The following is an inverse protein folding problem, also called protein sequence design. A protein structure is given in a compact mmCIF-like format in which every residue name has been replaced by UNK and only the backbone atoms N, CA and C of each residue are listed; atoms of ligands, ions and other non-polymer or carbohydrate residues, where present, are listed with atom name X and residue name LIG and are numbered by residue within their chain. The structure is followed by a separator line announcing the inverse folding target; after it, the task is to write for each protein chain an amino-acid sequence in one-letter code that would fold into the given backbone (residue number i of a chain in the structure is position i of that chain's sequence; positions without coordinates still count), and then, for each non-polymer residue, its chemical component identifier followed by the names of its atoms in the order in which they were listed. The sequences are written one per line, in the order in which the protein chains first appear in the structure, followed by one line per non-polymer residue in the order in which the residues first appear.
data_IF_081560968432
#
_entry.id   IF_081560968432
#
_cell.length_a   1.000
_cell.length_b   1.000
_cell.length_c   1.000
_cell.angle_alpha   90.00
_cell.angle_beta   90.00
_cell.angle_gamma   90.00
#
_symmetry.space_group_name_H-M   'P 1'
#
loop_
_entity.id
_entity.type
_entity.pdbx_description
1 polymer ?
#
# COMPACT_ATOMS: atom_id res chain seq x y z
N UNK A 1 16.71 -4.69 32.88
CA UNK A 1 16.95 -3.48 32.31
C UNK A 1 17.34 -3.66 30.84
N UNK A 2 17.48 -4.50 29.47
CA UNK A 2 17.90 -4.46 28.38
C UNK A 2 16.91 -4.26 27.29
N UNK A 3 15.79 -3.89 27.68
CA UNK A 3 14.95 -4.19 26.95
C UNK A 3 14.67 -2.42 26.31
N UNK A 4 15.02 -1.38 27.51
CA UNK A 4 15.15 0.11 26.79
C UNK A 4 15.64 0.58 25.82
N UNK A 5 16.84 0.00 25.65
CA UNK A 5 17.91 0.98 24.38
C UNK A 5 17.40 0.18 23.04
N UNK A 6 16.68 -0.66 23.35
CA UNK A 6 16.00 -0.43 21.24
C UNK A 6 14.75 -0.01 21.04
N UNK A 7 14.20 0.58 22.12
CA UNK A 7 12.75 0.95 21.76
C UNK A 7 13.20 2.52 21.39
N UNK A 8 14.27 3.27 21.86
CA UNK A 8 14.46 4.51 21.64
C UNK A 8 15.41 4.71 20.58
N UNK A 9 16.88 3.94 20.16
CA UNK A 9 16.97 3.64 18.84
C UNK A 9 15.87 3.23 17.41
N UNK A 10 14.95 2.46 18.05
CA UNK A 10 13.72 2.28 16.97
C UNK A 10 12.86 3.37 16.66
N UNK A 11 12.46 4.46 17.50
CA UNK A 11 11.77 5.82 17.32
C UNK A 11 12.39 6.82 16.39
N UNK A 12 13.55 7.03 16.78
CA UNK A 12 14.47 7.50 15.68
C UNK A 12 14.54 7.46 14.07
N UNK A 13 14.56 5.83 14.00
CA UNK A 13 15.21 5.23 12.75
C UNK A 13 13.62 4.92 11.84
N UNK A 14 12.50 5.47 12.60
CA UNK A 14 11.16 4.92 12.15
C UNK A 14 10.86 6.60 11.87
N UNK A 15 10.99 7.82 12.56
CA UNK A 15 10.81 9.45 12.00
C UNK A 15 11.83 9.32 10.42
N UNK A 16 13.27 8.64 10.87
CA UNK A 16 13.57 8.72 9.61
C UNK A 16 13.09 8.23 8.46
N UNK A 17 13.26 6.81 8.81
CA UNK A 17 12.35 5.87 7.84
C UNK A 17 10.98 6.33 6.63
N UNK A 18 9.73 7.14 7.72
CA UNK A 18 8.85 7.76 7.58
C UNK A 18 9.25 9.08 6.59
N UNK A 19 10.57 9.83 7.34
CA UNK A 19 10.57 11.00 6.29
C UNK A 19 10.98 10.24 4.45
N UNK A 20 11.58 9.56 4.64
CA UNK A 20 12.44 8.98 3.81
C UNK A 20 11.46 8.43 2.49
N UNK A 21 10.58 8.14 3.42
CA UNK A 21 9.72 7.17 1.95
C UNK A 21 8.69 8.12 1.47
N UNK A 22 9.11 9.59 1.81
CA UNK A 22 8.37 10.30 1.28
C UNK A 22 9.04 10.84 -0.12
N UNK A 23 10.25 10.61 -0.53
CA UNK A 23 11.16 11.05 -1.14
C UNK A 23 10.59 10.61 -2.73
N UNK A 24 10.59 9.47 -3.41
CA UNK A 24 9.56 8.92 -3.96
C UNK A 24 8.63 9.26 -4.65
N UNK A 25 7.42 9.94 -3.51
CA UNK A 25 6.60 10.64 -3.83
C UNK A 25 7.15 12.17 -4.74
N UNK A 26 7.71 12.94 -4.19
CA UNK A 26 8.11 14.60 -4.32
C UNK A 26 8.57 13.99 -5.81
N UNK A 27 10.01 12.98 -6.49
CA UNK A 27 10.27 12.69 -7.34
C UNK A 27 9.31 13.33 -8.46
N UNK A 28 7.81 12.42 -8.18
CA UNK A 28 7.20 11.98 -8.88
C UNK A 28 6.48 13.59 -9.05
N UNK A 29 6.21 14.36 -8.10
CA UNK A 29 5.60 15.26 -8.17
C UNK A 29 6.18 16.42 -8.92
N UNK A 30 7.65 16.39 -8.87
CA UNK A 30 8.34 16.82 -9.37
C UNK A 30 8.47 16.91 -11.18
N UNK A 31 8.60 15.49 -11.25
CA UNK A 31 8.48 15.07 -12.81
C UNK A 31 6.83 16.00 -13.12
N UNK A 32 5.62 15.30 -12.31
CA UNK A 32 4.86 15.54 -13.21
C UNK A 32 4.43 17.31 -13.05
N UNK A 33 5.13 18.13 -12.40
CA UNK A 33 5.02 19.23 -12.57
C UNK A 33 5.93 20.15 -13.52
N UNK A 34 7.05 19.67 -13.79
CA UNK A 34 7.34 19.96 -14.87
C UNK A 34 6.96 19.53 -16.05
N UNK A 35 6.52 18.39 -16.50
CA UNK A 35 5.72 17.75 -17.60
C UNK A 35 4.84 18.56 -17.88
N UNK A 36 3.51 18.96 -17.38
CA UNK A 36 2.57 20.09 -16.95
C UNK A 36 3.48 21.72 -16.91
N UNK A 37 4.26 22.10 -17.17
CA UNK A 37 5.03 23.27 -17.44
C UNK A 37 5.61 23.23 -19.26
N UNK A 38 5.82 22.11 -19.13
CA UNK A 38 6.77 21.69 -20.51
C UNK A 38 5.62 21.88 -21.96
N UNK A 39 4.35 20.74 -21.56
CA UNK A 39 3.37 20.94 -22.27
C UNK A 39 2.37 21.78 -22.33
N UNK A 40 2.35 22.54 -21.59
CA UNK A 40 1.22 23.91 -21.62
C UNK A 40 2.05 24.86 -21.99
N UNK A 41 3.41 25.26 -21.59
CA UNK A 41 3.70 26.83 -21.82
C UNK A 41 4.77 26.84 -23.34
N UNK A 42 5.90 25.57 -23.45
CA UNK A 42 7.01 25.44 -24.18
C UNK A 42 5.78 25.15 -25.41
N UNK A 43 4.82 23.73 -25.22
CA UNK A 43 4.35 23.10 -26.56
C UNK A 43 3.15 23.68 -26.81
N UNK A 44 2.24 24.02 -26.22
CA UNK A 44 1.12 24.50 -26.26
C UNK A 44 0.66 26.03 -26.50
N UNK A 45 1.46 26.94 -25.72
CA UNK A 45 1.79 28.50 -25.74
C UNK A 45 2.61 28.59 -26.87
N UNK A 46 3.64 28.21 -26.98
CA UNK A 46 4.80 28.93 -27.80
C UNK A 46 5.06 28.35 -29.30
N UNK A 47 4.82 27.01 -29.33
CA UNK A 47 4.84 26.11 -30.47
C UNK A 47 3.45 25.97 -31.28
N UNK A 48 2.53 26.01 -30.51
CA UNK A 48 1.16 25.52 -31.44
C UNK A 48 0.99 27.31 -32.19
N UNK A 49 0.99 27.38 -33.24
CA UNK A 49 0.51 28.98 -34.20
C UNK A 49 -1.21 28.48 -34.31
N UNK A 50 -1.61 27.68 -34.38
CA UNK A 50 -3.52 27.82 -35.13
C UNK A 50 -3.70 27.32 -33.02
N UNK A 51 -5.08 28.55 -33.34
CA UNK A 51 -5.61 29.01 -31.69
C UNK A 51 -6.31 27.45 -31.56
N UNK A 52 -7.22 26.85 -32.71
CA UNK A 52 -8.49 25.69 -32.53
C UNK A 52 -7.40 24.53 -32.07
N UNK A 53 -6.14 24.23 -32.63
CA UNK A 53 -5.29 23.14 -31.97
C UNK A 53 -4.76 23.55 -30.54
N UNK A 54 -4.58 24.64 -30.45
CA UNK A 54 -4.10 25.06 -29.04
C UNK A 54 -5.46 24.42 -28.09
N UNK A 55 -6.92 24.84 -28.11
CA UNK A 55 -7.53 24.68 -27.41
C UNK A 55 -8.17 23.29 -27.65
N UNK A 56 -8.08 22.28 -28.50
CA UNK A 56 -8.11 20.93 -28.44
C UNK A 56 -7.19 20.36 -27.25
N UNK A 57 -5.64 20.30 -27.91
CA UNK A 57 -4.94 19.97 -26.96
C UNK A 57 -4.77 20.54 -25.84
N UNK A 58 -5.21 21.61 -25.17
CA UNK A 58 -5.13 22.04 -23.80
C UNK A 58 -6.41 21.01 -22.69
N UNK A 59 -7.57 21.15 -23.53
CA UNK A 59 -8.66 20.33 -23.18
C UNK A 59 -8.57 18.93 -23.00
N UNK A 60 -8.06 18.90 -24.11
CA UNK A 60 -7.43 16.91 -23.67
C UNK A 60 -6.39 16.62 -22.57
N UNK A 61 -5.52 17.03 -22.99
CA UNK A 61 -4.47 17.10 -21.75
C UNK A 61 -4.96 17.22 -20.33
N UNK A 62 -5.44 18.58 -19.96
CA UNK A 62 -6.02 18.77 -19.22
C UNK A 62 -7.09 17.77 -18.08
N UNK A 63 -7.99 17.29 -19.17
CA UNK A 63 -8.70 16.14 -18.36
C UNK A 63 -7.88 14.60 -18.07
N UNK A 64 -6.46 14.72 -18.96
CA UNK A 64 -5.97 13.40 -18.15
C UNK A 64 -5.51 13.60 -17.88
N UNK A 65 -5.06 14.82 -17.15
CA UNK A 65 -3.74 15.43 -15.77
C UNK A 65 -4.34 15.49 -14.69
N UNK A 66 -5.71 16.28 -14.90
CA UNK A 66 -6.88 15.96 -14.07
C UNK A 66 -7.29 14.16 -13.09
N UNK A 67 -7.22 13.60 -14.47
CA UNK A 67 -7.97 12.25 -14.01
C UNK A 67 -6.30 11.81 -13.43
N UNK A 68 -5.57 11.83 -13.73
CA UNK A 68 -4.04 11.22 -13.13
C UNK A 68 -3.90 11.27 -11.96
N UNK A 69 -3.63 12.94 -12.05
CA UNK A 69 -3.08 13.66 -10.16
C UNK A 69 -4.77 13.14 -9.35
N UNK A 70 -5.91 13.05 -9.89
CA UNK A 70 -7.07 12.50 -8.86
C UNK A 70 -6.40 10.79 -8.58
N UNK A 71 -6.41 10.12 -9.79
CA UNK A 71 -5.78 8.54 -9.26
C UNK A 71 -4.46 8.36 -8.22
N UNK A 72 -3.44 8.90 -8.98
CA UNK A 72 -2.21 9.38 -7.48
C UNK A 72 -2.88 9.56 -6.48
N UNK A 73 -3.35 10.38 -6.24
CA UNK A 73 -3.97 11.46 -5.12
C UNK A 73 -4.56 9.90 -4.07
N UNK A 74 -5.30 9.27 -5.22
CA UNK A 74 -6.26 8.24 -4.38
C UNK A 74 -4.71 7.20 -3.91
N UNK A 75 -4.30 6.83 -5.22
CA UNK A 75 -3.33 6.06 -4.57
C UNK A 75 -1.91 6.30 -3.01
N UNK A 76 -2.12 7.67 -2.53
CA UNK A 76 -0.93 8.06 -1.59
C UNK A 76 -2.04 8.36 -0.19
N UNK A 77 -3.27 8.61 -0.69
CA UNK A 77 -3.91 8.69 0.41
C UNK A 77 -5.16 7.62 1.07
N UNK A 78 -5.40 6.48 0.06
CA UNK A 78 -6.22 5.43 0.35
C UNK A 78 -5.09 4.40 1.57
N UNK A 79 -5.60 4.55 2.68
CA UNK A 79 -5.12 3.85 3.59
C UNK A 79 -5.76 2.42 3.53
N UNK A 80 -4.54 1.48 3.87
CA UNK A 80 -4.68 0.21 4.21
C UNK A 80 -6.01 -0.62 4.87
N UNK A 81 -6.86 -1.16 4.03
CA UNK A 81 -7.63 -1.93 4.80
C UNK A 81 -7.34 -3.10 5.46
N UNK A 82 -7.25 -2.88 6.96
CA UNK A 82 -7.18 -3.85 7.97
C UNK A 82 -8.32 -4.81 8.06
N UNK A 83 -7.80 -6.21 8.72
CA UNK A 83 -8.94 -6.92 9.08
C UNK A 83 -10.07 -6.57 10.02
N UNK A 84 -10.99 -7.01 9.98
CA UNK A 84 -12.02 -6.67 11.09
C UNK A 84 -11.47 -7.34 12.65
N UNK A 85 -11.94 -6.55 13.48
CA UNK A 85 -11.57 -7.16 14.89
C UNK A 85 -11.83 -8.76 15.17
N UNK A 86 -12.86 -9.09 14.24
CA UNK A 86 -13.52 -10.35 14.46
C UNK A 86 -12.41 -11.27 14.06
N UNK A 87 -11.25 -11.20 13.64
CA UNK A 87 -9.96 -11.99 12.91
C UNK A 87 -8.49 -11.71 14.31
N UNK A 88 -8.97 -10.44 15.41
CA UNK A 88 -8.15 -10.59 15.46
C UNK A 88 -8.57 -11.48 17.32
N UNK A 89 -7.56 -12.21 17.99
CA UNK A 89 -7.28 -12.65 19.08
C UNK A 89 -7.70 -11.67 20.08
N UNK A 90 -8.65 -12.12 20.99
CA UNK A 90 -9.84 -11.71 21.60
C UNK A 90 -8.44 -11.57 23.03
N UNK A 91 -8.54 -10.59 24.42
CA UNK A 91 -7.35 -10.44 25.67
C UNK A 91 -7.10 -11.57 26.03
N UNK A 92 -8.40 -12.73 26.35
CA UNK A 92 -8.49 -13.88 27.28
C UNK A 92 -7.44 -15.32 26.17
N UNK A 93 -8.20 -14.92 24.53
CA UNK A 93 -7.31 -16.15 24.01
C UNK A 93 -6.05 -15.67 23.55
N UNK A 94 -5.37 -14.53 23.63
CA UNK A 94 -4.26 -14.05 23.52
C UNK A 94 -3.19 -14.48 24.76
N UNK A 95 -3.70 -14.11 25.86
CA UNK A 95 -3.02 -14.25 27.07
C UNK A 95 -2.73 -16.51 26.99
N UNK A 96 -3.88 -16.97 27.04
CA UNK A 96 -3.94 -18.24 26.60
C UNK A 96 -3.05 -18.84 25.88
N UNK A 97 -2.68 -17.77 24.63
CA UNK A 97 -1.98 -18.44 23.14
C UNK A 97 -0.08 -18.38 23.58
N UNK A 98 -0.04 -17.10 24.73
CA UNK A 98 1.11 -16.77 24.74
C UNK A 98 1.70 -17.25 26.49
N UNK A 99 0.95 -17.89 26.98
CA UNK A 99 1.03 -18.27 28.03
C UNK A 99 1.31 -20.42 27.82
N UNK A 100 0.64 -20.69 26.81
CA UNK A 100 0.64 -22.43 26.57
C UNK A 100 2.23 -22.37 25.54
N UNK A 101 3.31 -23.38 26.09
CA UNK A 101 4.75 -23.56 25.71
C UNK A 101 4.41 -24.91 24.87
N UNK A 102 3.20 -25.75 25.01
CA UNK A 102 3.51 -26.66 23.64
C UNK A 102 2.74 -26.22 22.56
N UNK A 103 3.27 -26.38 21.71
CA UNK A 103 3.55 -25.85 20.04
C UNK A 103 1.79 -26.84 19.32
N UNK A 104 1.93 -27.63 19.75
CA UNK A 104 0.88 -28.43 18.96
C UNK A 104 -0.35 -28.16 19.63
N UNK A 105 -0.97 -28.02 20.95
CA UNK A 105 -1.75 -27.11 21.55
C UNK A 105 -1.91 -25.72 21.41
N UNK A 106 -1.05 -24.97 20.99
CA UNK A 106 -1.30 -23.50 19.88
C UNK A 106 -1.55 -23.98 18.88
N UNK A 107 -1.38 -24.32 18.17
CA UNK A 107 -1.39 -25.04 16.51
C UNK A 107 -3.35 -25.14 16.44
N UNK A 108 -3.61 -26.37 17.70
CA UNK A 108 -5.07 -26.52 17.94
C UNK A 108 -6.06 -25.32 18.44
N UNK A 109 -5.51 -24.03 19.40
CA UNK A 109 -6.29 -23.34 19.32
C UNK A 109 -6.64 -22.62 18.16
N UNK A 110 -5.27 -21.85 17.54
CA UNK A 110 -5.53 -21.60 16.09
C UNK A 110 -6.25 -22.48 15.26
N UNK A 111 -6.86 -23.37 14.98
CA UNK A 111 -7.67 -24.22 14.31
C UNK A 111 -8.78 -24.03 14.75
N UNK A 112 -9.07 -24.34 16.01
CA UNK A 112 -10.70 -24.06 16.87
C UNK A 112 -11.16 -23.12 16.56
N UNK A 113 -10.35 -21.76 16.69
CA UNK A 113 -10.57 -20.17 16.35
C UNK A 113 -11.07 -19.92 14.81
N UNK A 114 -10.27 -20.76 13.99
CA UNK A 114 -10.37 -20.49 12.52
C UNK A 114 -10.92 -21.12 12.27
N UNK A 115 -12.08 -22.69 12.66
CA UNK A 115 -13.38 -22.75 12.31
C UNK A 115 -14.44 -21.68 12.48
N UNK A 116 -14.61 -20.61 12.89
CA UNK A 116 -15.21 -19.85 13.48
C UNK A 116 -15.42 -18.64 12.44
N UNK A 117 -13.85 -18.67 11.67
CA UNK A 117 -14.42 -17.31 10.45
C UNK A 117 -14.32 -18.02 9.17
N UNK A 118 -14.74 -16.86 8.55
CA UNK A 118 -14.28 -17.29 7.01
C UNK A 118 -12.99 -17.68 6.65
N UNK A 119 -12.16 -18.20 6.95
CA UNK A 119 -11.03 -18.70 6.38
C UNK A 119 -10.93 -19.58 5.67
N UNK A 120 -10.56 -20.19 4.26
CA UNK A 120 -10.58 -21.23 3.44
C UNK A 120 -9.07 -21.53 3.07
N UNK A 121 -8.06 -20.78 3.38
CA UNK A 121 -6.82 -20.65 2.96
C UNK A 121 -5.82 -21.36 4.30
N UNK A 122 -4.86 -21.93 4.00
CA UNK A 122 -3.89 -22.59 4.75
C UNK A 122 -2.23 -22.24 4.08
N UNK A 123 -1.17 -22.38 4.84
CA UNK A 123 -0.59 -22.23 4.66
C UNK A 123 0.42 -23.47 4.38
N UNK A 124 1.20 -23.87 3.18
CA UNK A 124 1.58 -25.03 2.47
C UNK A 124 1.97 -26.43 3.40
N UNK A 125 2.08 -26.01 4.47
CA UNK A 125 2.36 -26.93 5.37
C UNK A 125 0.93 -27.13 6.09
N UNK A 126 -0.09 -26.83 5.75
CA UNK A 126 -1.38 -27.05 5.99
C UNK A 126 -2.19 -26.30 7.74
N UNK A 127 -1.49 -25.58 7.48
CA UNK A 127 -1.37 -24.95 9.17
C UNK A 127 -2.02 -23.51 8.83
N UNK A 128 -2.96 -23.20 10.17
CA UNK A 128 -3.26 -22.15 9.93
C UNK A 128 -2.87 -21.04 9.85
N UNK A 129 -3.11 -19.37 8.92
CA UNK A 129 -1.97 -18.55 8.43
C UNK A 129 -2.45 -17.47 9.77
N UNK A 130 -1.47 -17.45 10.48
CA UNK A 130 -1.96 -16.59 11.73
C UNK A 130 -0.65 -15.19 11.56
N UNK A 131 -0.74 -14.36 12.16
CA UNK A 131 0.13 -13.02 12.38
C UNK A 131 0.47 -13.06 13.48
N UNK A 132 1.96 -13.26 14.48
CA UNK A 132 2.22 -12.71 15.49
C UNK A 132 2.58 -11.65 15.92
N UNK A 133 2.75 -10.77 15.04
CA UNK A 133 3.07 -9.48 15.38
C UNK A 133 1.91 -8.81 15.64
N UNK A 134 0.41 -9.04 15.18
CA UNK A 134 -0.58 -8.45 15.26
C UNK A 134 -1.60 -9.31 15.74
N UNK A 135 -1.23 -10.47 16.01
CA UNK A 135 -1.96 -11.34 16.95
C UNK A 135 -3.66 -11.57 16.48
N UNK A 136 -3.20 -12.12 15.00
CA UNK A 136 -4.72 -12.04 14.32
C UNK A 136 -4.70 -13.45 13.18
N UNK A 137 -5.94 -14.21 12.97
CA UNK A 137 -5.88 -14.91 12.21
C UNK A 137 -6.10 -14.12 10.68
N UNK A 138 -4.93 -14.38 9.67
CA UNK A 138 -5.22 -13.64 8.32
C UNK A 138 -6.13 -14.66 7.58
N UNK A 139 -7.06 -13.67 7.09
CA UNK A 139 -7.99 -13.45 6.18
C UNK A 139 -7.27 -13.91 4.83
N UNK A 140 -8.37 -14.98 4.24
CA UNK A 140 -7.86 -14.80 2.63
C UNK A 140 -7.13 -13.87 1.99
N UNK A 141 -6.03 -13.98 1.14
CA UNK A 141 -5.32 -12.72 0.72
C UNK A 141 -4.54 -12.10 1.60
N UNK A 142 -4.71 -12.20 2.93
CA UNK A 142 -4.49 -11.20 4.02
C UNK A 142 -2.69 -11.54 4.18
N UNK A 143 -1.99 -10.52 3.72
CA UNK A 143 -0.86 -10.38 4.26
C UNK A 143 -0.50 -9.19 5.34
N UNK A 144 1.13 -9.19 5.88
CA UNK A 144 1.58 -8.53 6.94
C UNK A 144 2.78 -7.93 6.72
N UNK A 145 2.30 -6.24 6.12
CA UNK A 145 3.47 -5.67 5.28
C UNK A 145 4.23 -4.87 6.53
N UNK A 146 5.99 -5.46 6.81
CA UNK A 146 6.76 -5.18 7.89
C UNK A 146 6.86 -3.67 7.40
N UNK A 147 6.83 -3.00 6.82
CA UNK A 147 6.84 -1.50 6.33
C UNK A 147 5.87 -0.69 7.39
N UNK A 148 4.92 -1.07 7.02
CA UNK A 148 3.19 -0.62 7.63
C UNK A 148 3.29 -1.37 8.81
N UNK A 149 4.20 -2.04 9.59
CA UNK A 149 3.90 -2.48 10.34
C UNK A 149 2.44 -3.25 10.69
N UNK A 150 1.58 -3.47 10.11
CA UNK A 150 0.54 -4.24 9.94
C UNK A 150 -0.11 -5.04 9.06
N UNK A 151 -0.81 -5.94 8.93
CA UNK A 151 -1.64 -6.42 7.86
C UNK A 151 -2.91 -6.40 7.32
N UNK A 152 -2.48 -6.43 5.87
CA UNK A 152 -3.07 -5.91 4.85
C UNK A 152 -4.28 -7.06 3.69
N UNK A 153 -5.11 -6.35 4.14
CA UNK A 153 -6.39 -7.35 2.78
C UNK A 153 -6.07 -7.52 1.72
N UNK A 154 -6.18 -8.22 1.18
CA UNK A 154 -5.89 -8.13 -0.38
C UNK A 154 -4.31 -7.67 -0.32
N UNK A 155 -3.37 -8.02 -0.09
CA UNK A 155 -2.04 -6.94 -0.21
C UNK A 155 -1.53 -7.57 -0.94
N UNK A 156 -1.17 -6.66 -2.47
CA UNK A 156 -0.29 -7.07 -3.81
C UNK A 156 1.30 -6.85 -3.52
N UNK A 157 1.66 -5.65 -2.76
CA UNK A 157 2.86 -5.44 -2.35
C UNK A 157 3.31 -3.94 -1.86
N UNK A 158 4.41 -3.87 -1.26
CA UNK A 158 4.52 -2.58 -0.62
C UNK A 158 5.09 -1.55 -1.81
N UNK A 159 4.62 -0.97 -2.25
CA UNK A 159 5.13 0.14 -3.33
C UNK A 159 5.93 1.48 -2.54
N UNK A 160 7.17 1.51 -2.93
CA UNK A 160 7.68 2.61 -1.94
C UNK A 160 7.08 4.15 -3.02
N UNK A 161 6.95 3.97 -4.33
CA UNK A 161 6.59 5.27 -5.03
C UNK A 161 5.65 6.04 -4.30
N UNK A 162 4.28 5.33 -4.13
CA UNK A 162 2.93 5.96 -3.08
C UNK A 162 2.63 5.48 -1.64
N UNK A 163 4.30 5.53 -1.03
CA UNK A 163 3.91 5.36 0.55
C UNK A 163 3.40 4.10 1.36
N UNK A 164 2.29 3.91 0.27
CA UNK A 164 1.53 2.97 1.11
C UNK A 164 1.55 1.68 0.30
N UNK A 165 1.30 0.38 1.02
CA UNK A 165 0.54 -0.77 0.13
C UNK A 165 -0.09 -0.93 -0.84
N UNK A 166 -0.04 -1.59 -2.06
CA UNK A 166 -1.04 -1.37 -2.90
C UNK A 166 -2.17 -2.73 -2.73
N UNK A 167 -3.39 -2.28 -2.92
CA UNK A 167 -4.20 -3.33 -2.71
C UNK A 167 -4.87 -3.87 -4.20
N UNK A 168 -4.80 -5.04 -4.09
CA UNK A 168 -4.57 -5.95 -5.29
C UNK A 168 -6.69 -5.73 -6.10
N UNK A 169 -7.50 -4.98 -5.00
CA UNK A 169 -8.62 -4.69 -5.53
C UNK A 169 -9.31 -3.47 -5.70
N UNK A 170 -8.41 -2.51 -4.93
CA UNK A 170 -8.95 -1.11 -5.85
C UNK A 170 -8.18 -0.91 -7.14
N UNK A 171 -9.23 -0.68 -7.92
CA UNK A 171 -9.09 0.27 -9.34
C UNK A 171 -7.78 0.88 -9.72
N UNK A 172 -6.79 0.63 -8.71
CA UNK A 172 -5.32 1.15 -8.96
C UNK A 172 -4.21 0.48 -9.39
N UNK A 173 -4.29 -1.27 -9.59
CA UNK A 173 -3.79 -2.04 -9.89
C UNK A 173 -3.46 -2.32 -11.57
N UNK A 174 -4.26 -1.39 -12.25
CA UNK A 174 -4.45 -1.19 -13.60
C UNK A 174 -3.59 0.02 -14.10
N UNK A 175 -3.40 1.11 -13.10
CA UNK A 175 -2.45 2.21 -13.65
C UNK A 175 -1.02 2.02 -13.80
N UNK A 176 -0.53 1.69 -13.01
CA UNK A 176 1.00 1.29 -12.78
C UNK A 176 1.60 1.08 -13.72
N UNK A 177 1.00 -0.14 -14.53
CA UNK A 177 1.45 -1.19 -15.36
C UNK A 177 0.81 -0.35 -17.09
N UNK A 178 0.21 0.96 -17.02
CA UNK A 178 0.03 1.50 -18.27
C UNK A 178 0.88 2.82 -18.33
N UNK A 179 2.33 3.54 -17.36
CA UNK A 179 2.82 4.41 -17.54
C UNK A 179 3.97 4.54 -18.17
N UNK A 180 4.67 3.07 -18.30
CA UNK A 180 5.93 2.81 -19.31
C UNK A 180 5.09 3.27 -21.11
N UNK A 181 4.01 2.87 -21.30
CA UNK A 181 3.42 2.66 -22.54
C UNK A 181 3.13 4.03 -23.15
N UNK A 182 2.94 4.98 -22.55
CA UNK A 182 2.36 6.09 -23.33
C UNK A 182 3.80 7.23 -23.51
N UNK A 183 4.69 7.22 -22.51
CA UNK A 183 5.27 7.98 -22.02
C UNK A 183 6.60 8.03 -23.28
N UNK A 184 6.75 6.37 -23.26
CA UNK A 184 8.09 6.57 -24.37
C UNK A 184 7.31 6.45 -26.10
N UNK A 185 6.40 6.46 -26.17
CA UNK A 185 5.23 6.71 -27.64
C UNK A 185 5.85 8.37 -27.79
N UNK A 186 6.27 9.45 -26.96
CA UNK A 186 5.99 10.38 -27.56
C UNK A 186 7.43 11.13 -27.15
N UNK A 187 8.30 10.50 -26.93
CA UNK A 187 9.95 10.84 -26.93
C UNK A 187 10.66 9.96 -28.60
#
# INVERSE_FOLDING_TARGET
MRRGWKMALSGGLRCCRRVLSWVPVLVIVLVVLWSYYAYVFELCLVTVLSPAEKVIYLILYHAIFVFFTWTYWKSIFTLPQQPNQKFHLSYTDKERYENEERPEVQKQMLVDMAKKLPVYTRTGSGAVRFCDRCHLIKPDRCHHCSVCAMCVLKMDHHCPWGNYPVFALSSMSFFFSLWPACFLSAL
#
